data_IF_176300174872
#
_entry.id   IF_176300174872
#
_cell.length_a   1.000
_cell.length_b   1.000
_cell.length_c   1.000
_cell.angle_alpha   90.00
_cell.angle_beta   90.00
_cell.angle_gamma   90.00
#
_symmetry.space_group_name_H-M   'P 1'
#
loop_
_entity.id
_entity.type
_entity.pdbx_description
1 polymer ?
#
# COMPACT_ATOMS: atom_id res chain seq x y z
N UNK A 1 -5.82 1.83 -10.80
CA UNK A 1 -4.71 1.95 -9.69
C UNK A 1 -3.25 1.68 -10.20
N UNK A 2 -2.70 1.46 -11.30
CA UNK A 2 -1.59 1.87 -12.38
C UNK A 2 -0.94 2.85 -11.84
N UNK A 3 -1.39 4.02 -11.67
CA UNK A 3 -0.56 5.50 -11.72
C UNK A 3 -0.50 5.28 -10.46
N UNK A 4 -0.89 5.21 -8.98
CA UNK A 4 -1.05 4.56 -7.80
C UNK A 4 0.07 3.83 -7.37
N UNK A 5 0.03 2.69 -8.24
CA UNK A 5 1.27 1.78 -8.00
C UNK A 5 2.72 2.14 -8.76
N UNK A 6 2.62 2.87 -9.64
CA UNK A 6 3.91 3.76 -10.14
C UNK A 6 4.56 4.67 -9.43
N UNK A 7 3.66 5.65 -9.05
CA UNK A 7 4.15 6.70 -8.12
C UNK A 7 5.11 6.00 -7.17
N UNK A 8 4.07 4.81 -5.87
CA UNK A 8 4.65 4.24 -5.14
C UNK A 8 5.90 3.65 -5.55
N UNK A 9 6.11 3.13 -6.06
CA UNK A 9 7.55 2.37 -6.56
C UNK A 9 8.77 3.36 -7.02
N UNK A 10 7.85 4.23 -7.69
CA UNK A 10 9.15 5.39 -7.94
C UNK A 10 9.91 6.19 -6.37
N UNK A 11 8.97 6.17 -5.54
CA UNK A 11 9.21 6.91 -4.52
C UNK A 11 9.72 5.30 -3.06
N UNK A 12 9.31 4.13 -3.43
CA UNK A 12 10.01 3.60 -2.64
C UNK A 12 10.80 2.77 -2.91
N UNK A 13 11.54 3.21 -4.25
CA UNK A 13 12.43 2.00 -5.25
C UNK A 13 11.90 0.19 -4.77
N UNK A 14 10.69 0.30 -5.22
CA UNK A 14 10.10 -1.34 -5.37
C UNK A 14 9.56 -1.49 -6.75
N UNK A 15 9.01 -2.59 -6.94
CA UNK A 15 9.14 -2.92 -8.55
C UNK A 15 7.84 -4.06 -8.21
N UNK A 16 6.70 -3.04 -7.71
CA UNK A 16 5.22 -3.94 -7.59
C UNK A 16 4.18 -4.21 -8.74
N UNK A 17 3.83 -4.93 -8.96
CA UNK A 17 2.78 -4.78 -10.24
C UNK A 17 1.42 -4.21 -9.23
N UNK A 18 1.29 -4.27 -8.36
CA UNK A 18 0.29 -4.17 -7.41
C UNK A 18 0.32 -3.32 -6.14
N UNK A 19 0.29 -2.23 -5.30
CA UNK A 19 0.34 -1.70 -3.71
C UNK A 19 -0.46 -1.68 -3.32
N UNK A 20 -1.79 -1.32 -3.53
CA UNK A 20 -3.25 -1.80 -2.81
C UNK A 20 -4.00 -2.61 -3.04
N UNK A 21 -3.40 -4.14 -2.72
CA UNK A 21 -3.80 -5.61 -3.18
C UNK A 21 -4.57 -5.85 -1.99
N UNK A 22 -4.28 -4.99 -0.92
CA UNK A 22 -5.34 -5.76 0.41
C UNK A 22 -5.12 -6.98 0.86
N UNK A 23 -4.00 -7.46 0.48
CA UNK A 23 -3.82 -8.91 0.69
C UNK A 23 -2.15 -9.15 0.94
N UNK A 24 -1.64 -8.40 1.87
CA UNK A 24 -0.26 -8.33 2.73
C UNK A 24 0.16 -9.65 4.09
N UNK A 25 0.68 -10.75 3.54
CA UNK A 25 1.51 -10.87 4.51
C UNK A 25 2.76 -10.81 5.10
N UNK A 26 3.27 -11.23 6.36
CA UNK A 26 4.35 -10.69 7.21
C UNK A 26 4.87 -11.32 7.84
N UNK A 27 6.57 -11.94 7.80
CA UNK A 27 6.54 -12.31 8.83
C UNK A 27 6.41 -11.95 10.24
N UNK A 28 6.52 -12.75 11.46
CA UNK A 28 6.50 -11.98 12.38
C UNK A 28 7.38 -10.50 13.41
N UNK A 29 8.23 -10.84 12.91
CA UNK A 29 9.27 -10.59 13.25
C UNK A 29 9.19 -9.09 13.02
N UNK A 30 9.01 -8.67 11.32
CA UNK A 30 8.93 -7.62 10.52
C UNK A 30 7.72 -6.95 11.16
N UNK A 31 6.76 -7.63 11.22
CA UNK A 31 5.37 -6.73 11.41
C UNK A 31 5.33 -6.29 12.78
N UNK A 32 6.19 -6.88 13.87
CA UNK A 32 6.01 -6.64 15.55
C UNK A 32 6.64 -5.05 15.65
N UNK A 33 7.94 -5.04 14.92
CA UNK A 33 8.59 -3.75 14.05
C UNK A 33 7.64 -3.00 13.97
N UNK A 34 7.18 -2.75 12.77
CA UNK A 34 6.39 -1.53 11.80
C UNK A 34 5.07 -1.57 12.59
N UNK A 35 3.70 -2.41 12.98
CA UNK A 35 2.52 -2.36 13.68
C UNK A 35 2.46 -1.05 14.28
N UNK A 36 3.35 -0.87 15.81
CA UNK A 36 3.14 0.12 16.84
C UNK A 36 3.38 1.67 16.24
N UNK A 37 4.05 1.73 15.16
CA UNK A 37 4.58 2.52 13.91
C UNK A 37 3.73 3.35 13.37
N UNK A 38 2.57 2.61 12.68
CA UNK A 38 1.38 2.96 12.01
C UNK A 38 0.25 4.26 12.80
N UNK A 39 0.12 4.79 11.99
CA UNK A 39 -0.69 6.41 12.13
C UNK A 39 -1.62 6.20 11.21
N UNK A 40 -1.78 5.96 9.75
CA UNK A 40 -2.46 5.83 8.69
C UNK A 40 -3.62 4.92 8.94
N UNK A 41 -5.60 5.59 8.60
CA UNK A 41 -6.51 5.11 9.05
C UNK A 41 -7.25 4.78 7.42
N UNK A 42 -8.16 3.47 7.53
CA UNK A 42 -8.72 3.08 6.13
C UNK A 42 -7.63 2.81 5.39
N UNK A 43 -7.92 2.78 3.79
CA UNK A 43 -6.85 2.31 2.82
C UNK A 43 -5.31 2.90 2.67
N UNK A 44 -5.36 4.18 3.35
CA UNK A 44 -3.74 4.69 3.46
C UNK A 44 -2.54 3.78 4.07
N UNK A 45 -3.29 2.42 4.77
CA UNK A 45 -2.94 1.89 5.59
C UNK A 45 -1.63 1.06 4.60
N UNK A 46 -1.87 0.85 3.50
CA UNK A 46 -1.56 -0.02 2.65
C UNK A 46 -0.14 0.92 2.11
N UNK A 47 -0.37 1.43 1.88
CA UNK A 47 0.61 2.55 1.34
C UNK A 47 2.23 2.89 2.64
N UNK A 48 1.21 3.48 3.79
CA UNK A 48 2.25 3.40 4.69
C UNK A 48 2.99 1.94 5.36
N UNK A 49 2.42 0.95 5.11
CA UNK A 49 3.16 -0.50 5.28
C UNK A 49 3.94 -0.43 4.15
N UNK A 50 3.56 -0.66 3.06
CA UNK A 50 4.52 -0.65 2.15
C UNK A 50 5.84 0.38 1.89
N UNK A 51 5.81 1.22 2.26
CA UNK A 51 6.49 2.45 2.37
C UNK A 51 7.75 1.60 3.34
N UNK A 52 7.06 1.75 4.55
CA UNK A 52 7.80 0.95 6.03
C UNK A 52 8.84 0.16 5.51
N UNK A 53 8.56 -1.36 4.95
CA UNK A 53 8.56 -2.12 4.51
C UNK A 53 9.93 -2.14 3.85
N UNK A 54 9.70 -1.47 2.33
CA UNK A 54 10.87 -0.78 1.55
C UNK A 54 12.00 -0.20 2.35
N UNK A 55 11.82 0.67 3.12
CA UNK A 55 12.82 1.40 4.34
C UNK A 55 13.95 0.61 4.94
N UNK A 56 13.01 -0.38 5.25
CA UNK A 56 13.83 -1.58 6.01
C UNK A 56 14.28 -2.56 5.77
N UNK A 57 14.34 -2.43 4.17
CA UNK A 57 15.19 -3.03 2.80
C UNK A 57 14.53 -4.63 3.17
N UNK A 58 13.55 -5.06 3.63
CA UNK A 58 12.17 -6.36 3.84
C UNK A 58 12.97 -6.93 2.44
N UNK A 59 12.80 -7.96 2.30
CA UNK A 59 12.55 -8.99 0.82
C UNK A 59 11.03 -9.29 0.78
N UNK A 60 10.68 -8.60 -0.26
CA UNK A 60 9.39 -8.69 -0.77
C UNK A 60 8.93 -9.38 -2.10
N UNK A 61 8.33 -10.30 -2.15
CA UNK A 61 7.52 -11.12 -3.07
C UNK A 61 6.39 -10.79 -3.49
N UNK A 62 6.27 -10.96 -4.56
CA UNK A 62 4.75 -10.78 -5.30
C UNK A 62 3.91 -12.33 -5.80
N UNK A 63 2.55 -12.66 -5.30
CA UNK A 63 2.12 -13.78 -5.28
C UNK A 63 1.23 -13.07 -6.25
N UNK A 64 0.65 -13.75 -7.57
CA UNK A 64 -0.42 -13.79 -8.17
C UNK A 64 -1.79 -14.15 -7.86
N UNK A 65 -2.63 -13.73 -7.71
CA UNK A 65 -4.04 -13.46 -7.31
C UNK A 65 -5.09 -13.85 -8.12
N UNK A 66 -6.20 -14.13 -8.05
CA UNK A 66 -7.52 -13.84 -9.05
C UNK A 66 -8.44 -13.18 -8.23
N UNK A 67 -9.24 -12.15 -8.39
CA UNK A 67 -9.63 -11.34 -7.91
C UNK A 67 -11.25 -11.01 -8.90
N UNK A 68 -11.72 -11.16 -8.16
CA UNK A 68 -13.71 -11.21 -8.81
C UNK A 68 -14.03 -9.76 -7.89
N UNK A 69 -13.87 -8.49 -8.43
CA UNK A 69 -14.53 -6.99 -8.00
C UNK A 69 -15.25 -6.68 -7.95
N UNK A 70 -16.29 -5.87 -6.94
CA UNK A 70 -17.47 -5.86 -7.30
C UNK A 70 -17.12 -4.30 -8.14
N UNK A 71 -18.73 -3.83 -8.94
CA UNK A 71 -18.88 -2.79 -10.14
C UNK A 71 -19.15 -1.89 -8.89
N UNK A 72 -19.41 -0.55 -9.63
CA UNK A 72 -20.27 0.50 -8.55
C UNK A 72 -21.25 0.20 -8.58
N UNK A 73 -22.20 -0.48 -9.35
CA UNK A 73 -23.83 -0.59 -8.91
C UNK A 73 -24.15 -1.50 -7.88
N UNK A 74 -22.77 -3.06 -7.58
CA UNK A 74 -22.99 -3.26 -6.51
C UNK A 74 -22.42 -2.84 -5.68
N UNK A 75 -22.15 -1.81 -5.38
CA UNK A 75 -21.40 -0.69 -4.27
C UNK A 75 -20.62 -0.68 -3.75
N UNK A 76 -19.32 -0.38 -5.02
CA UNK A 76 -18.05 -0.15 -4.48
C UNK A 76 -18.11 1.18 -3.77
N UNK A 77 -17.83 1.23 -2.78
CA UNK A 77 -17.56 2.60 -2.34
C UNK A 77 -16.25 3.71 -2.59
N UNK A 78 -15.79 3.12 -3.42
CA UNK A 78 -14.11 3.74 -3.44
C UNK A 78 -14.66 4.87 -4.56
N UNK A 79 -13.88 6.23 -3.75
CA UNK A 79 -14.02 7.53 -4.21
C UNK A 79 -12.77 8.11 -4.82
N UNK A 80 -13.02 9.52 -5.49
CA UNK A 80 -11.71 10.50 -5.58
C UNK A 80 -10.98 10.88 -4.59
N UNK A 81 -11.71 11.06 -3.33
CA UNK A 81 -11.49 11.47 -1.99
C UNK A 81 -10.19 10.08 -1.71
N UNK A 82 -10.63 9.31 -2.07
CA UNK A 82 -9.98 7.77 -1.12
C UNK A 82 -8.33 7.70 -2.22
N UNK A 83 -8.65 8.12 -3.48
CA UNK A 83 -7.31 8.57 -4.36
C UNK A 83 -6.70 9.56 -4.07
N UNK A 84 -7.23 10.59 -3.70
CA UNK A 84 -6.12 12.00 -2.97
C UNK A 84 -5.46 11.63 -2.11
N UNK A 85 -6.07 11.43 -1.20
CA UNK A 85 -5.90 10.33 0.26
C UNK A 85 -4.47 9.44 -0.17
N UNK A 86 -4.56 8.40 -1.09
CA UNK A 86 -3.45 7.46 -1.67
C UNK A 86 -1.96 8.36 -2.07
N UNK A 87 -2.56 9.39 -2.80
CA UNK A 87 -1.35 10.36 -3.56
C UNK A 87 -0.53 10.40 -1.93
N UNK A 88 -1.83 11.58 -1.24
CA UNK A 88 -0.73 12.24 0.08
C UNK A 88 -0.37 11.30 0.75
N UNK A 89 -0.86 9.77 1.37
CA UNK A 89 0.43 8.81 1.81
C UNK A 89 1.55 8.51 1.46
N UNK A 90 1.59 8.24 -0.49
CA UNK A 90 2.73 7.73 -0.99
C UNK A 90 3.81 9.22 -0.88
N UNK A 91 3.38 10.48 -0.97
CA UNK A 91 4.16 11.41 -1.22
C UNK A 91 4.46 11.84 0.96
N UNK A 92 4.08 11.63 2.02
CA UNK A 92 4.14 11.55 3.37
C UNK A 92 5.11 10.44 3.43
N UNK A 93 5.04 9.16 3.28
CA UNK A 93 5.47 8.28 3.77
C UNK A 93 7.33 7.39 2.92
N UNK A 94 6.85 8.86 1.70
CA UNK A 94 8.18 8.46 1.49
C UNK A 94 9.38 9.24 1.77
N UNK A 95 8.70 10.19 2.23
CA UNK A 95 9.42 11.55 3.32
C UNK A 95 10.13 11.53 4.72
N UNK A 96 8.62 10.61 5.06
CA UNK A 96 9.18 10.40 6.74
C UNK A 96 8.66 9.32 7.02
N UNK A 97 8.61 8.71 8.39
CA UNK A 97 7.95 7.33 8.78
C UNK A 97 6.94 8.16 9.70
#
# INVERSE_FOLDING_TARGET
NKCITTLSNMLTDLNLTDVETCYKAFRREVIHQIAPTLKERGFGIELELTAKVARRRCRIYEVGISYFGRTYQEGKKIGLRDALRAFWCILRYAVAD
#
